data_IF_701736096214
#
_entry.id   IF_701736096214
#
_cell.length_a   1.000
_cell.length_b   1.000
_cell.length_c   1.000
_cell.angle_alpha   90.00
_cell.angle_beta   90.00
_cell.angle_gamma   90.00
#
_symmetry.space_group_name_H-M   'P 1'
#
loop_
_entity.id
_entity.type
_entity.pdbx_description
1 polymer ?
#
# COMPACT_ATOMS: atom_id res chain seq x y z
N UNK A 1 -6.79 5.55 5.72
CA UNK A 1 -6.92 4.39 5.58
C UNK A 1 -5.70 4.32 6.52
N UNK A 2 -5.66 2.70 7.02
CA UNK A 2 -4.96 1.92 8.15
C UNK A 2 -4.03 1.03 7.77
N UNK A 3 -2.98 1.38 7.34
CA UNK A 3 -2.02 0.59 6.56
C UNK A 3 -1.40 -1.09 7.57
N UNK A 4 -1.23 -0.76 9.00
CA UNK A 4 -1.66 -1.48 10.00
C UNK A 4 -2.13 -2.96 9.55
N UNK A 5 -3.52 -2.02 9.83
CA UNK A 5 -4.62 -3.18 9.70
C UNK A 5 -4.75 -4.17 8.39
N UNK A 6 -4.36 -3.52 7.22
CA UNK A 6 -4.09 -3.71 6.01
C UNK A 6 -2.93 -5.07 6.00
N UNK A 7 -2.09 -4.60 6.38
CA UNK A 7 -1.02 -6.16 6.43
C UNK A 7 -0.97 -6.72 7.32
N UNK A 8 -2.17 -6.49 8.93
CA UNK A 8 -2.37 -7.41 9.83
C UNK A 8 -3.42 -8.84 8.91
N UNK A 9 -4.33 -8.35 8.60
CA UNK A 9 -5.56 -8.87 7.44
C UNK A 9 -4.57 -9.53 6.65
N UNK A 10 -3.65 -9.33 5.70
CA UNK A 10 -2.76 -10.20 4.83
C UNK A 10 -1.60 -11.39 5.68
N UNK A 11 -1.63 -11.26 7.06
CA UNK A 11 -0.47 -12.00 7.32
C UNK A 11 -1.52 -12.85 8.19
N UNK A 12 -2.70 -12.45 8.47
CA UNK A 12 -3.88 -13.78 8.82
C UNK A 12 -4.81 -14.46 7.70
N UNK A 13 -4.31 -13.86 7.03
CA UNK A 13 -4.78 -14.41 5.64
C UNK A 13 -3.97 -15.65 4.98
N UNK A 14 -2.22 -15.14 5.54
CA UNK A 14 -1.58 -16.07 5.21
C UNK A 14 -1.05 -17.01 5.98
N UNK A 15 -1.36 -17.23 7.33
CA UNK A 15 -1.25 -17.83 8.39
C UNK A 15 0.15 -17.13 9.30
N UNK A 16 0.74 -15.98 8.68
CA UNK A 16 1.83 -15.82 9.32
C UNK A 16 2.18 -15.07 10.59
N UNK A 17 3.02 -15.02 11.30
CA UNK A 17 3.55 -14.34 12.51
C UNK A 17 4.56 -13.49 12.09
N UNK A 18 4.51 -12.35 13.02
CA UNK A 18 5.11 -11.47 13.02
C UNK A 18 6.92 -11.82 12.55
N UNK A 19 6.96 -13.15 13.21
CA UNK A 19 8.40 -13.31 12.95
C UNK A 19 8.38 -13.84 11.41
N UNK A 20 7.26 -14.36 11.05
CA UNK A 20 7.85 -14.93 9.44
C UNK A 20 7.61 -13.83 8.16
N UNK A 21 7.00 -12.55 8.91
CA UNK A 21 6.95 -11.49 8.18
C UNK A 21 8.33 -10.71 8.08
N UNK A 22 8.99 -10.57 9.47
CA UNK A 22 10.03 -10.26 9.39
C UNK A 22 10.99 -10.86 8.66
N UNK A 23 10.74 -12.52 8.88
CA UNK A 23 12.01 -13.26 7.74
C UNK A 23 12.04 -13.15 6.32
N UNK A 24 10.74 -12.64 6.13
CA UNK A 24 9.98 -12.89 4.56
C UNK A 24 10.39 -11.18 4.04
N UNK A 25 10.71 -10.42 4.58
CA UNK A 25 10.57 -8.90 4.15
C UNK A 25 12.02 -8.62 4.14
N UNK A 26 12.53 -8.89 5.89
CA UNK A 26 14.33 -8.50 5.85
C UNK A 26 13.64 -6.90 6.85
N UNK A 27 12.59 -6.67 7.09
CA UNK A 27 12.64 -5.99 8.16
C UNK A 27 12.44 -6.55 9.86
N UNK A 28 13.46 -5.69 10.75
CA UNK A 28 13.10 -6.61 11.58
C UNK A 28 12.29 -6.54 13.21
N UNK A 29 12.05 -7.52 13.34
CA UNK A 29 11.36 -8.14 14.24
C UNK A 29 10.84 -6.63 14.89
N UNK A 30 11.46 -6.19 15.45
CA UNK A 30 10.94 -5.11 16.27
C UNK A 30 10.51 -4.31 15.75
N UNK A 31 11.11 -3.38 14.47
CA UNK A 31 10.17 -2.41 13.90
C UNK A 31 9.02 -2.88 13.37
N UNK A 32 8.54 -3.89 13.07
CA UNK A 32 7.23 -4.45 12.65
C UNK A 32 6.13 -4.62 14.05
N UNK A 33 6.63 -4.96 15.41
CA UNK A 33 6.13 -5.44 16.19
C UNK A 33 5.84 -3.75 17.02
N UNK A 34 6.70 -3.11 16.82
CA UNK A 34 6.34 -1.12 17.19
C UNK A 34 5.58 -0.62 16.57
N UNK A 35 5.31 -1.25 14.79
CA UNK A 35 4.80 -0.73 14.28
C UNK A 35 3.10 -0.60 14.45
N UNK A 36 3.15 -2.50 14.89
CA UNK A 36 1.54 -2.76 15.58
C UNK A 36 1.38 -2.16 16.93
N UNK A 37 2.29 -2.58 17.95
CA UNK A 37 2.07 -2.20 19.94
C UNK A 37 1.76 -0.61 19.73
N UNK A 38 2.77 -0.01 18.51
CA UNK A 38 2.26 1.41 19.14
C UNK A 38 1.64 2.86 17.94
N UNK A 39 1.07 1.75 17.13
CA UNK A 39 0.58 2.26 15.76
C UNK A 39 0.81 3.41 14.93
N UNK A 40 2.47 3.46 14.93
CA UNK A 40 3.22 4.44 14.37
C UNK A 40 2.93 3.92 12.82
N UNK A 41 3.18 4.62 12.04
CA UNK A 41 3.11 4.67 10.39
C UNK A 41 4.61 4.36 10.24
N UNK A 42 5.08 3.46 9.74
CA UNK A 42 6.17 2.73 8.79
C UNK A 42 6.21 4.06 7.66
N UNK A 43 7.84 3.81 7.29
CA UNK A 43 8.41 4.80 6.38
C UNK A 43 8.05 4.40 5.00
N UNK A 44 8.23 4.75 3.75
CA UNK A 44 7.95 4.13 2.55
C UNK A 44 8.90 3.17 2.53
N UNK A 45 9.78 3.22 2.46
CA UNK A 45 10.76 1.98 2.40
C UNK A 45 10.72 0.78 3.49
N UNK A 46 10.24 1.11 4.75
CA UNK A 46 9.23 -0.22 5.07
C UNK A 46 8.55 -1.01 4.38
N UNK A 47 7.10 0.16 4.10
CA UNK A 47 6.10 -0.69 3.47
C UNK A 47 6.39 -1.27 2.00
N UNK A 48 7.07 -0.90 1.44
CA UNK A 48 8.05 -1.03 -0.23
C UNK A 48 8.33 -2.87 0.65
N UNK A 49 9.13 -3.25 1.50
CA UNK A 49 10.33 -3.99 1.80
C UNK A 49 9.12 -5.20 2.35
N UNK A 50 8.16 -4.44 3.52
CA UNK A 50 6.87 -5.46 3.56
C UNK A 50 6.03 -6.13 2.43
N UNK A 51 5.48 -5.11 1.77
CA UNK A 51 5.29 -5.52 0.46
C UNK A 51 5.57 -7.00 -0.61
N UNK A 52 7.08 -6.19 -1.15
CA UNK A 52 8.04 -7.22 -1.44
C UNK A 52 8.05 -8.88 -0.58
N UNK A 53 8.11 -8.55 0.57
CA UNK A 53 8.19 -10.04 1.36
C UNK A 53 6.53 -10.93 1.26
N UNK A 54 5.52 -10.21 1.12
CA UNK A 54 4.00 -10.68 1.21
C UNK A 54 4.16 -10.96 -0.15
N UNK A 55 4.54 -10.44 -1.32
CA UNK A 55 4.63 -10.62 -2.38
C UNK A 55 3.63 -9.85 -3.03
N UNK A 56 3.40 -8.58 -3.07
CA UNK A 56 2.44 -7.82 -3.12
C UNK A 56 3.37 -6.49 -3.88
N UNK A 57 2.19 -5.87 -4.60
CA UNK A 57 2.68 -4.15 -5.25
C UNK A 57 2.38 -3.56 -4.07
N UNK A 58 3.22 -2.48 -3.68
CA UNK A 58 2.46 -1.13 -3.01
C UNK A 58 1.04 -0.72 -3.28
N UNK A 59 1.13 -0.53 -4.60
CA UNK A 59 -0.21 -0.10 -5.28
C UNK A 59 -1.36 -1.24 -4.45
N UNK A 60 -1.11 -2.55 -4.45
CA UNK A 60 -1.89 -3.38 -4.38
C UNK A 60 -2.82 -3.38 -2.81
N UNK A 61 -1.41 -3.07 -1.85
CA UNK A 61 -1.61 -2.66 -0.84
C UNK A 61 -2.58 -1.48 -0.19
N UNK A 62 -2.38 -0.37 -0.87
CA UNK A 62 -3.06 0.97 -0.67
C UNK A 62 -4.72 0.93 -1.38
N UNK A 63 -4.91 0.08 -2.35
CA UNK A 63 -6.00 -0.14 -2.59
C UNK A 63 -6.55 -0.98 -1.93
N UNK A 64 -6.33 -2.12 -1.94
CA UNK A 64 -6.59 -2.98 -0.74
C UNK A 64 -7.52 -4.17 -1.71
N UNK A 65 -8.51 -4.50 -1.21
CA UNK A 65 -9.63 -5.58 -2.06
C UNK A 65 -9.88 -4.45 -3.49
N UNK A 66 -10.05 -3.29 -3.37
CA UNK A 66 -10.44 -2.72 -4.47
C UNK A 66 -9.53 -3.00 -5.51
N UNK A 67 -8.17 -2.67 -5.44
CA UNK A 67 -7.51 -3.40 -6.84
C UNK A 67 -8.08 -4.28 -7.48
N UNK A 68 -8.31 -5.58 -7.34
CA UNK A 68 -8.74 -6.65 -7.98
C UNK A 68 -10.04 -6.41 -8.43
N UNK A 69 -10.75 -5.70 -8.41
CA UNK A 69 -11.98 -5.07 -8.57
C UNK A 69 -11.82 -4.49 -9.98
N UNK A 70 -10.99 -3.96 -9.84
CA UNK A 70 -10.77 -2.67 -11.03
C UNK A 70 -10.83 -3.21 -12.39
N UNK A 71 -11.74 -2.45 -12.93
CA UNK A 71 -11.76 -2.53 -14.71
C UNK A 71 -10.62 -2.47 -15.20
N UNK A 72 -10.69 -2.28 -16.53
CA UNK A 72 -9.69 -2.09 -17.19
C UNK A 72 -9.04 -0.39 -17.28
N UNK A 73 -10.65 0.24 -17.70
CA UNK A 73 -10.22 1.69 -17.70
C UNK A 73 -9.21 2.20 -16.52
N UNK A 74 -9.77 1.78 -15.09
CA UNK A 74 -8.87 2.20 -13.64
C UNK A 74 -7.65 1.58 -13.71
N UNK A 75 -7.31 0.69 -14.60
CA UNK A 75 -6.04 -0.06 -14.12
C UNK A 75 -5.15 0.86 -15.47
N UNK A 76 -5.89 1.08 -16.16
CA UNK A 76 -5.16 2.04 -17.60
C UNK A 76 -4.86 3.46 -16.83
N UNK A 77 -5.92 3.65 -15.86
CA UNK A 77 -5.86 4.91 -15.16
C UNK A 77 -4.46 5.19 -14.10
N UNK A 78 -4.49 4.34 -13.48
CA UNK A 78 -3.44 4.24 -12.71
C UNK A 78 -2.17 4.23 -13.26
N UNK A 79 -2.11 3.18 -14.39
CA UNK A 79 -0.44 2.93 -15.12
C UNK A 79 -0.28 4.37 -15.22
N UNK A 80 -0.58 5.05 -16.37
CA UNK A 80 -0.41 6.55 -16.76
C UNK A 80 -0.49 7.23 -16.01
N UNK A 81 -1.27 6.90 -14.56
CA UNK A 81 -0.96 7.92 -13.22
C UNK A 81 1.00 8.19 -12.44
N UNK A 82 1.18 6.72 -12.92
CA UNK A 82 2.71 6.53 -12.58
C UNK A 82 3.84 6.84 -13.12
N UNK A 83 3.50 7.39 -14.64
CA UNK A 83 4.10 7.92 -15.34
C UNK A 83 3.74 9.28 -15.37
N UNK A 84 3.28 10.13 -15.02
CA UNK A 84 3.15 11.84 -14.37
C UNK A 84 4.44 12.01 -13.73
N UNK A 85 4.70 13.32 -13.76
CA UNK A 85 5.87 13.94 -12.95
C UNK A 85 5.09 14.55 -11.94
N UNK A 86 5.64 15.07 -11.02
CA UNK A 86 4.80 15.69 -9.46
C UNK A 86 4.19 16.64 -9.84
N UNK A 87 4.49 17.86 -10.68
CA UNK A 87 3.43 19.14 -11.37
C UNK A 87 2.38 18.29 -11.87
N UNK A 88 2.37 17.43 -12.66
CA UNK A 88 1.11 17.20 -13.64
C UNK A 88 0.23 16.44 -12.88
N UNK A 89 0.67 15.16 -11.56
CA UNK A 89 -0.12 14.99 -10.59
C UNK A 89 -0.74 15.81 -9.89
N UNK A 90 -0.10 17.04 -9.50
CA UNK A 90 -0.77 18.08 -8.76
C UNK A 90 -2.32 18.70 -9.60
N UNK A 91 -1.68 18.78 -10.84
CA UNK A 91 -2.66 19.50 -11.93
C UNK A 91 -3.61 18.93 -11.87
N UNK A 92 -3.26 17.37 -12.17
CA UNK A 92 -5.07 15.96 -12.29
C UNK A 92 -5.44 15.83 -10.90
N UNK A 93 -5.14 16.32 -9.69
CA UNK A 93 -6.02 16.01 -8.29
C UNK A 93 -6.66 17.38 -8.30
N UNK A 94 -6.34 18.15 -9.11
CA UNK A 94 -6.86 19.96 -9.08
C UNK A 94 -8.16 20.16 -10.00
N UNK A 95 -7.85 18.95 -10.75
CA UNK A 95 -8.94 18.98 -11.68
C UNK A 95 -10.06 17.75 -11.39
N UNK A 96 -9.92 16.79 -11.00
CA UNK A 96 -10.22 15.55 -10.36
C UNK A 96 -11.01 16.00 -9.13
N UNK A 97 -10.84 16.81 -8.41
CA UNK A 97 -11.58 17.00 -7.84
C UNK A 97 -12.85 18.51 -7.86
N UNK A 98 -12.03 18.96 -8.96
CA UNK A 98 -13.55 20.19 -9.77
C UNK A 98 -14.67 18.80 -10.52
N UNK A 99 -14.15 18.14 -11.06
CA UNK A 99 -14.82 17.35 -11.20
C UNK A 99 -16.16 16.74 -10.66
N UNK A 100 -15.47 16.13 -9.24
CA UNK A 100 -16.16 15.15 -8.70
C UNK A 100 -17.10 15.88 -7.85
N UNK A 101 -16.97 17.50 -7.75
CA UNK A 101 -17.53 18.16 -6.72
C UNK A 101 -18.92 18.79 -7.53
N UNK A 102 -19.17 18.71 -8.97
CA UNK A 102 -20.03 19.21 -9.52
C UNK A 102 -21.18 18.22 -9.59
#
# INVERSE_FOLDING_TARGET
>A
MNLQCKIRALMEERGWTVYRLAKESGVSWSTIRNMFDRNTEPTVPTVEALCNGLGITLEELLLGEGFTALDDEQKDLLSKWSTLTAENKKIMLVLLNKLSNT
#
